data_IF_815832996225
#
_entry.id   IF_815832996225
#
_cell.length_a   1.000
_cell.length_b   1.000
_cell.length_c   1.000
_cell.angle_alpha   90.00
_cell.angle_beta   90.00
_cell.angle_gamma   90.00
#
_symmetry.space_group_name_H-M   'P 1'
#
loop_
_entity.id
_entity.type
_entity.pdbx_description
1 polymer ?
#
# COMPACT_ATOMS: atom_id res chain seq x y z
N UNK A 1 -12.89 -1.59 -6.70
CA UNK A 1 -12.07 -1.43 -5.80
C UNK A 1 -11.37 -0.42 -5.05
N UNK A 2 -11.31 -0.17 -4.10
CA UNK A 2 -9.98 0.65 -3.38
C UNK A 2 -9.61 0.40 -1.77
N UNK A 3 -8.69 0.15 -1.94
CA UNK A 3 -7.50 0.23 -0.50
C UNK A 3 -6.33 1.54 -0.42
N UNK A 4 -6.07 2.03 1.04
CA UNK A 4 -5.61 2.36 1.64
C UNK A 4 -4.14 1.23 2.06
N UNK A 5 -2.92 1.65 1.73
CA UNK A 5 -1.95 0.96 1.97
C UNK A 5 -0.54 1.87 2.26
N UNK A 6 -0.86 2.27 3.41
CA UNK A 6 0.31 3.15 4.28
C UNK A 6 1.57 2.22 3.84
N UNK A 7 2.52 3.31 4.16
CA UNK A 7 3.83 3.09 4.26
C UNK A 7 4.19 2.65 5.77
N UNK A 8 4.74 1.46 6.05
CA UNK A 8 5.39 1.15 7.51
C UNK A 8 6.57 0.64 6.93
N UNK A 9 8.08 1.82 7.60
CA UNK A 9 9.22 1.36 7.87
C UNK A 9 9.44 0.27 8.70
N UNK A 10 10.31 -0.75 8.47
CA UNK A 10 10.97 -1.64 9.08
C UNK A 10 10.39 -1.52 10.97
N UNK A 11 11.99 -0.78 10.84
CA UNK A 11 11.64 -0.02 12.24
C UNK A 11 10.61 0.25 13.08
N UNK A 12 9.35 0.44 12.14
CA UNK A 12 7.86 0.64 13.07
C UNK A 12 7.34 -0.36 12.91
N UNK A 13 7.77 -1.11 11.86
CA UNK A 13 6.58 -2.35 11.87
C UNK A 13 5.58 -2.80 12.98
N UNK A 14 6.20 -3.08 14.85
CA UNK A 14 6.03 -3.52 15.59
C UNK A 14 4.60 -2.64 16.19
N UNK A 15 4.97 -1.40 16.79
CA UNK A 15 4.41 -0.34 16.94
C UNK A 15 2.98 -0.21 15.87
N UNK A 16 3.47 -0.25 14.55
CA UNK A 16 2.04 -0.42 14.02
C UNK A 16 1.15 -1.77 14.40
N UNK A 17 1.70 -2.70 14.19
CA UNK A 17 1.14 -3.98 14.27
C UNK A 17 0.54 -3.82 15.58
N UNK A 18 1.14 -3.60 16.75
CA UNK A 18 0.20 -3.34 18.07
C UNK A 18 -0.95 -2.15 18.07
N UNK A 19 -0.40 -0.96 17.42
CA UNK A 19 -1.77 0.27 17.09
C UNK A 19 -3.19 -0.36 16.69
N UNK A 20 -2.17 -1.05 15.24
CA UNK A 20 -3.52 -1.78 13.83
C UNK A 20 -4.40 -2.71 15.32
N UNK A 21 -3.83 -3.98 16.12
CA UNK A 21 -4.23 -4.74 16.54
C UNK A 21 -5.33 -3.92 17.49
N UNK A 22 -5.77 -2.96 18.27
CA UNK A 22 -6.58 -1.91 18.28
C UNK A 22 -8.38 -2.40 17.26
N UNK A 23 -8.45 -2.10 16.60
CA UNK A 23 -9.27 -2.33 15.82
C UNK A 23 -9.29 -3.86 15.22
N UNK A 24 -8.06 -4.30 14.74
CA UNK A 24 -8.26 -6.22 14.19
C UNK A 24 -7.23 -6.86 15.13
N UNK A 25 -8.11 -8.03 16.47
CA UNK A 25 -7.61 -8.23 17.05
C UNK A 25 -5.96 -9.65 16.48
N UNK A 26 -6.17 -9.94 15.60
CA UNK A 26 -5.19 -10.90 15.23
C UNK A 26 -4.42 -9.44 13.64
N UNK A 27 -4.41 -8.82 14.05
CA UNK A 27 -3.74 -8.41 12.99
C UNK A 27 -2.09 -8.58 12.72
N UNK A 28 -1.66 -9.01 11.62
CA UNK A 28 -0.21 -9.49 11.09
C UNK A 28 0.04 -9.15 10.05
N UNK A 29 0.74 -8.96 9.53
CA UNK A 29 1.73 -8.57 8.30
C UNK A 29 1.53 -9.76 7.46
N UNK A 30 0.96 -10.14 6.33
CA UNK A 30 1.49 -11.04 5.42
C UNK A 30 1.50 -11.26 4.26
N UNK A 31 1.57 -12.28 3.10
CA UNK A 31 1.60 -12.47 2.05
C UNK A 31 0.74 -13.88 1.36
N UNK A 32 0.26 -14.17 0.67
CA UNK A 32 -0.09 -15.19 0.56
C UNK A 32 0.58 -16.08 -0.50
N UNK A 33 1.24 -17.63 -0.60
CA UNK A 33 2.04 -18.21 -1.03
C UNK A 33 1.69 -18.82 -2.32
N UNK A 34 2.20 -19.40 -3.11
CA UNK A 34 1.89 -19.84 -4.54
C UNK A 34 0.28 -20.78 -4.25
N UNK A 35 0.23 -21.14 -3.47
CA UNK A 35 -1.14 -21.95 -2.83
C UNK A 35 -1.73 -21.00 -2.82
N UNK A 36 -1.98 -20.08 -2.04
CA UNK A 36 -2.63 -19.16 -2.01
C UNK A 36 -2.97 -19.10 -0.42
N UNK A 37 -2.13 -19.82 0.38
CA UNK A 37 -2.57 -19.74 1.97
C UNK A 37 -1.70 -18.17 2.17
N UNK A 38 -2.35 -17.64 3.59
CA UNK A 38 -1.64 -16.83 4.14
C UNK A 38 -0.71 -16.96 5.16
N UNK A 39 0.49 -16.52 4.56
CA UNK A 39 1.98 -17.00 4.89
C UNK A 39 2.30 -15.24 6.29
N UNK A 40 2.71 -15.12 7.13
CA UNK A 40 3.27 -14.45 8.05
C UNK A 40 4.37 -13.85 7.64
N UNK A 41 4.53 -12.62 7.54
CA UNK A 41 6.12 -11.99 7.36
C UNK A 41 6.76 -12.13 8.16
N UNK A 42 8.02 -12.69 7.79
CA UNK A 42 9.07 -12.40 9.18
C UNK A 42 9.58 -11.20 9.34
N UNK A 43 10.04 -10.95 10.49
CA UNK A 43 10.15 -9.35 10.77
C UNK A 43 11.34 -9.74 10.13
N UNK A 44 12.00 -7.89 9.35
CA UNK A 44 12.96 -7.57 8.93
C UNK A 44 13.64 -8.15 7.78
N UNK A 45 12.60 -9.11 6.88
CA UNK A 45 12.25 -9.15 5.77
C UNK A 45 12.28 -8.22 4.58
N UNK A 46 12.07 -7.40 5.08
CA UNK A 46 12.03 -5.78 4.04
C UNK A 46 12.35 -4.70 4.45
N UNK A 47 12.68 -3.53 3.73
CA UNK A 47 13.27 -1.99 4.43
C UNK A 47 11.93 -1.58 5.05
N UNK A 48 10.83 -1.80 3.96
CA UNK A 48 9.25 -1.35 4.93
C UNK A 48 8.01 -2.03 3.76
N UNK A 49 6.94 -1.85 4.56
CA UNK A 49 5.74 -2.66 4.04
C UNK A 49 4.59 -1.28 4.26
N UNK A 50 3.59 -2.47 3.16
CA UNK A 50 2.68 -1.71 2.70
C UNK A 50 1.49 -2.64 2.75
N UNK A 51 1.01 -2.60 4.30
CA UNK A 51 0.12 -3.35 4.35
C UNK A 51 -1.56 -2.69 4.32
N UNK A 52 -2.43 -3.21 3.30
CA UNK A 52 -3.99 -3.21 3.45
C UNK A 52 -4.87 -3.02 4.72
N UNK A 53 -4.87 -1.75 4.98
CA UNK A 53 -5.38 -1.22 6.26
C UNK A 53 -6.99 -0.79 6.21
N UNK A 54 -7.43 -0.63 4.81
CA UNK A 54 -8.44 -0.06 4.50
C UNK A 54 -8.57 -0.63 3.15
N UNK A 55 -10.03 -1.41 2.66
CA UNK A 55 -10.35 -1.76 1.36
C UNK A 55 -12.12 -1.20 1.30
N UNK A 56 -12.53 -0.66 0.23
CA UNK A 56 -13.94 -0.57 0.33
C UNK A 56 -14.17 -1.17 -1.24
N UNK A 57 -15.40 -2.16 -1.64
CA UNK A 57 -15.91 -2.91 -0.52
C UNK A 57 -15.32 -3.34 0.54
N UNK A 58 -15.61 -3.24 2.50
CA UNK A 58 -14.95 -4.34 3.34
C UNK A 58 -14.78 -5.39 3.23
N UNK A 59 -13.42 -5.74 3.26
CA UNK A 59 -13.09 -7.01 3.04
C UNK A 59 -11.88 -7.57 3.92
N UNK A 60 -12.36 -8.09 4.96
CA UNK A 60 -11.59 -7.80 6.54
C UNK A 60 -10.22 -8.79 6.09
N UNK A 61 -10.60 -10.21 5.50
CA UNK A 61 -9.91 -11.13 4.85
C UNK A 61 -8.52 -10.31 4.17
N UNK A 62 -7.90 -9.71 3.74
CA UNK A 62 -7.38 -8.69 2.77
C UNK A 62 -6.53 -7.47 3.91
N UNK A 63 -7.01 -6.98 5.14
CA UNK A 63 -6.15 -6.00 6.01
C UNK A 63 -4.95 -7.16 6.61
N UNK A 64 -4.08 -5.83 6.17
CA UNK A 64 -2.52 -7.00 6.74
C UNK A 64 -1.87 -7.75 5.47
N UNK A 65 -2.57 -7.76 4.28
CA UNK A 65 -1.84 -8.25 3.16
C UNK A 65 -0.74 -7.43 2.74
N UNK A 66 0.46 -7.59 2.58
CA UNK A 66 1.44 -6.27 2.44
C UNK A 66 1.66 -6.48 1.08
N UNK A 67 1.52 -5.20 0.17
CA UNK A 67 1.71 -4.87 -1.26
C UNK A 67 3.18 -5.03 -1.40
N UNK A 68 4.25 -4.25 -0.80
CA UNK A 68 4.84 -4.20 -0.86
C UNK A 68 5.92 -5.32 -1.73
N UNK A 69 5.56 -6.97 -0.88
CA UNK A 69 6.38 -7.89 -1.34
C UNK A 69 5.82 -8.91 -2.00
N UNK A 70 4.30 -8.13 -2.34
CA UNK A 70 4.03 -9.11 -3.64
C UNK A 70 4.29 -9.35 -4.80
N UNK A 71 4.62 -10.49 -5.48
CA UNK A 71 5.33 -10.61 -6.57
C UNK A 71 4.60 -9.62 -8.00
N UNK A 72 3.45 -9.71 -7.69
CA UNK A 72 2.85 -9.19 -9.54
C UNK A 72 2.55 -7.79 -9.05
N UNK A 73 2.52 -7.18 -8.12
CA UNK A 73 1.63 -6.17 -7.47
C UNK A 73 2.65 -5.14 -6.88
N UNK A 74 3.79 -5.59 -6.09
CA UNK A 74 5.18 -4.75 -5.66
C UNK A 74 5.79 -4.03 -6.50
N UNK A 75 5.95 -4.13 -7.54
CA UNK A 75 6.81 -3.91 -8.84
C UNK A 75 5.95 -2.47 -9.37
N UNK A 76 4.34 -2.91 -9.26
CA UNK A 76 4.21 -1.13 -9.85
C UNK A 76 4.13 -0.45 -8.63
N UNK A 77 3.25 -0.92 -7.38
CA UNK A 77 3.14 0.12 -6.07
C UNK A 77 5.24 0.72 -5.75
N UNK A 78 5.87 0.23 -5.57
CA UNK A 78 7.47 0.77 -5.98
C UNK A 78 7.42 1.70 -6.88
N UNK A 79 7.30 1.71 -8.28
CA UNK A 79 7.44 2.19 -9.26
C UNK A 79 6.35 3.60 -8.85
N UNK A 80 5.67 3.43 -8.32
CA UNK A 80 4.92 4.49 -8.67
C UNK A 80 5.64 5.43 -6.97
N UNK A 81 5.83 4.47 -6.14
CA UNK A 81 6.94 5.74 -5.00
C UNK A 81 7.87 5.93 -5.58
N UNK A 82 8.90 5.70 -6.35
CA UNK A 82 10.11 5.61 -6.95
C UNK A 82 9.94 7.15 -8.12
N UNK A 83 8.69 6.75 -8.73
CA UNK A 83 8.53 8.06 -9.83
C UNK A 83 7.42 9.02 -9.24
N UNK A 84 6.81 9.01 -8.20
CA UNK A 84 5.90 10.27 -7.68
C UNK A 84 5.21 10.07 -8.76
N UNK A 85 4.91 9.55 -9.63
CA UNK A 85 3.54 9.31 -10.79
C UNK A 85 3.05 8.26 -10.48
N UNK A 86 1.71 8.24 -11.02
CA UNK A 86 0.62 6.97 -11.18
C UNK A 86 1.39 5.82 -11.86
N UNK A 87 1.00 4.47 -11.35
CA UNK A 87 1.41 3.42 -12.44
C UNK A 87 0.42 2.25 -12.22
N UNK A 88 0.22 1.89 -12.80
CA UNK A 88 -0.70 0.46 -13.20
C UNK A 88 -0.06 -1.19 -14.02
N UNK A 89 -0.44 -1.87 -13.22
CA UNK A 89 -0.29 -3.10 -13.45
C UNK A 89 -0.73 -3.66 -14.90
N UNK A 90 0.08 -4.96 -15.93
CA UNK A 90 -1.13 -5.23 -16.83
C UNK A 90 -2.48 -5.78 -15.79
N UNK A 91 -3.12 -6.72 -16.94
CA UNK A 91 -4.34 -7.06 -16.74
C UNK A 91 -3.60 -8.57 -15.48
N UNK A 92 -4.45 -8.95 -14.68
CA UNK A 92 -3.92 -10.35 -13.71
C UNK A 92 -4.84 -10.87 -13.14
N UNK A 93 -5.01 -11.92 -12.46
CA UNK A 93 -5.88 -12.53 -11.44
C UNK A 93 -5.88 -12.09 -10.23
N UNK A 94 -7.30 -11.14 -10.08
CA UNK A 94 -7.69 -10.22 -8.96
C UNK A 94 -7.52 -11.20 -7.29
N UNK A 95 -6.80 -10.56 -6.75
CA UNK A 95 -7.07 -11.54 -4.89
C UNK A 95 -8.10 -10.89 -4.36
N UNK A 96 -9.12 -11.77 -3.50
CA UNK A 96 -10.22 -11.57 -3.13
C UNK A 96 -11.29 -11.56 -2.72
N UNK A 97 -11.79 -11.53 -4.59
CA UNK A 97 -13.29 -12.05 -4.86
C UNK A 97 -13.40 -13.18 -4.72
N UNK A 98 -13.78 -13.73 -3.32
CA UNK A 98 -14.70 -14.77 -3.00
C UNK A 98 -15.25 -14.77 -4.19
N UNK A 99 -15.04 -16.17 -4.81
CA UNK A 99 -15.95 -16.93 -5.50
C UNK A 99 -16.35 -16.87 -7.47
N UNK A 100 -15.78 -15.32 -7.50
CA UNK A 100 -15.33 -15.28 -9.10
C UNK A 100 -13.24 -14.71 -9.29
N UNK A 101 -12.92 -15.92 -9.70
CA UNK A 101 -11.74 -15.15 -10.34
C UNK A 101 -12.16 -14.10 -11.74
N UNK A 102 -11.65 -13.47 -11.39
CA UNK A 102 -11.68 -11.77 -12.18
C UNK A 102 -10.52 -11.19 -12.57
N UNK A 103 -10.72 -11.48 -14.26
CA UNK A 103 -9.30 -10.34 -14.65
C UNK A 103 -9.63 -8.95 -14.58
N UNK A 104 -8.75 -8.51 -14.29
CA UNK A 104 -8.47 -7.09 -13.83
C UNK A 104 -7.32 -6.28 -14.02
N UNK A 105 -7.19 -5.23 -13.46
CA UNK A 105 -5.54 -4.12 -13.20
C UNK A 105 -6.13 -3.44 -12.46
N UNK A 106 -4.96 -3.07 -11.52
CA UNK A 106 -4.63 -2.09 -10.43
C UNK A 106 -3.97 -0.85 -10.95
N UNK A 107 -4.37 0.08 -10.19
CA UNK A 107 -3.57 1.73 -10.44
C UNK A 107 -2.75 1.68 -9.12
N UNK A 108 -2.31 2.62 -8.92
CA UNK A 108 -1.32 2.52 -7.79
C UNK A 108 -0.99 4.47 -8.00
N UNK A 109 -1.37 4.56 -6.97
CA UNK A 109 -1.73 6.38 -6.28
C UNK A 109 -0.73 7.08 -5.20
N UNK A 110 0.38 7.31 -5.42
CA UNK A 110 1.16 7.55 -4.66
C UNK A 110 1.08 8.95 -3.68
N UNK A 111 0.96 8.91 -2.26
CA UNK A 111 0.26 9.82 -1.34
C UNK A 111 1.76 10.60 -0.88
N UNK A 112 2.32 11.82 -1.27
CA UNK A 112 2.91 12.70 0.12
C UNK A 112 2.75 13.70 0.82
N UNK A 113 3.31 13.37 1.94
CA UNK A 113 3.35 14.29 2.61
C UNK A 113 3.66 15.71 2.55
N UNK A 114 2.82 17.09 2.45
CA UNK A 114 3.48 18.12 2.08
C UNK A 114 3.89 19.00 3.38
N UNK A 115 4.65 19.22 3.16
CA UNK A 115 5.20 19.86 4.25
C UNK A 115 5.01 21.09 4.49
N UNK A 116 3.83 21.78 5.43
CA UNK A 116 2.92 22.87 5.64
C UNK A 116 3.75 24.16 6.23
N UNK A 117 4.77 24.45 6.32
CA UNK A 117 5.36 25.74 6.23
C UNK A 117 6.23 25.89 5.08
N UNK A 118 5.66 25.45 3.98
CA UNK A 118 6.22 25.61 2.98
C UNK A 118 5.21 26.06 1.87
N UNK A 119 3.86 26.19 2.09
CA UNK A 119 3.01 27.08 0.97
C UNK A 119 2.57 28.03 1.61
N UNK A 120 3.62 29.18 0.50
CA UNK A 120 3.18 30.51 0.32
C UNK A 120 1.16 30.22 -0.18
N UNK A 121 0.70 31.16 0.37
CA UNK A 121 -0.81 30.97 -0.42
C UNK A 121 -1.08 31.18 -1.93
N UNK A 122 0.66 31.21 -2.67
CA UNK A 122 0.06 31.75 -4.10
C UNK A 122 0.91 30.64 -4.93
N UNK A 123 1.54 30.06 -4.32
CA UNK A 123 2.21 28.60 -4.82
C UNK A 123 1.63 27.68 -5.23
N UNK A 124 1.55 27.50 -6.83
CA UNK A 124 0.64 25.76 -7.52
C UNK A 124 1.46 24.58 -6.82
N UNK A 125 0.38 23.44 -6.42
CA UNK A 125 0.76 22.03 -5.88
C UNK A 125 1.93 21.41 -6.07
N UNK A 126 2.13 21.99 -7.54
CA UNK A 126 3.47 21.68 -8.51
C UNK A 126 4.50 22.06 -8.13
N UNK A 127 4.71 23.42 -8.05
CA UNK A 127 6.15 23.92 -7.56
C UNK A 127 6.53 23.43 -6.16
N UNK A 128 5.73 23.04 -5.41
CA UNK A 128 6.03 22.51 -3.76
C UNK A 128 6.46 21.37 -4.28
N UNK A 129 5.88 20.41 -5.04
CA UNK A 129 6.84 18.86 -5.00
C UNK A 129 8.28 18.69 -5.39
N UNK A 130 8.87 19.98 -5.86
CA UNK A 130 10.12 20.23 -6.20
C UNK A 130 11.33 20.37 -5.25
N UNK A 131 10.61 20.94 -4.19
CA UNK A 131 11.61 21.42 -3.04
C UNK A 131 11.88 20.39 -2.15
N UNK A 132 12.78 19.40 -1.67
CA UNK A 132 13.10 18.51 -1.04
C UNK A 132 12.15 16.78 -1.09
N UNK A 133 12.73 15.68 -1.10
CA UNK A 133 11.86 14.80 -1.28
C UNK A 133 10.84 14.69 -0.53
N UNK A 134 9.45 15.19 -1.01
CA UNK A 134 8.30 14.75 0.43
C UNK A 134 8.32 13.46 0.44
N UNK A 135 7.87 13.35 1.95
CA UNK A 135 7.82 12.00 2.61
C UNK A 135 6.89 11.44 2.36
N UNK A 136 7.08 10.11 1.34
CA UNK A 136 6.32 9.22 1.41
C UNK A 136 5.08 8.07 2.58
N UNK A 137 4.31 8.46 2.31
CA UNK A 137 3.06 8.14 3.18
C UNK A 137 2.20 6.70 2.84
N UNK A 138 2.29 6.34 1.58
CA UNK A 138 1.86 5.28 1.25
C UNK A 138 1.08 5.17 -0.34
N UNK A 139 0.14 4.05 -0.76
CA UNK A 139 -0.57 4.20 -1.86
C UNK A 139 -1.85 4.61 -1.64
N UNK A 140 -3.03 4.90 -2.16
CA UNK A 140 -4.02 4.94 -3.07
C UNK A 140 -4.42 3.58 -3.85
N UNK A 141 -4.84 2.60 -4.06
CA UNK A 141 -4.76 1.38 -4.78
C UNK A 141 -6.27 1.52 -5.45
N UNK A 142 -6.47 1.25 -6.69
CA UNK A 142 -7.70 1.38 -7.00
C UNK A 142 -7.82 0.20 -7.97
N UNK A 143 -8.77 -0.90 -7.75
CA UNK A 143 -8.71 -2.08 -8.18
C UNK A 143 -9.87 -1.89 -9.42
N UNK A 144 -9.68 -2.35 -10.98
CA UNK A 144 -10.59 -1.90 -12.56
C UNK A 144 -10.84 -3.32 -12.87
#
# INVERSE_FOLDING_TARGET
FTEWVPRVPNNQREIFENKTKTYFSDFQLYLFNIQGERIVQERNSAPEYHPITYCSPRYDSLVGFDLYNDEIEGPFLRKARDTAEPSSSPPFLLRGLADTFKIGMTMYLPLYAINATQVEPTQSLVSLSKQKSPQYWGCIVVVI
#
